data_IF_089360194191
#
_entry.id   IF_089360194191
#
_cell.length_a   1.000
_cell.length_b   1.000
_cell.length_c   1.000
_cell.angle_alpha   90.00
_cell.angle_beta   90.00
_cell.angle_gamma   90.00
#
_symmetry.space_group_name_H-M   'P 1'
#
loop_
_entity.id
_entity.type
_entity.pdbx_description
1 polymer ?
#
# COMPACT_ATOMS: atom_id res chain seq x y z
N UNK A 1 -30.21 7.96 35.14
CA UNK A 1 -29.99 6.86 34.15
C UNK A 1 -29.06 6.89 33.64
N UNK A 2 -27.51 6.06 34.10
CA UNK A 2 -26.75 5.78 33.37
C UNK A 2 -26.58 4.94 32.58
N UNK A 3 -26.18 6.18 31.01
CA UNK A 3 -25.57 5.58 29.21
C UNK A 3 -25.24 4.22 29.58
N UNK A 4 -25.51 3.44 29.70
CA UNK A 4 -25.01 2.37 29.42
C UNK A 4 -23.46 2.42 28.37
N UNK A 5 -22.89 2.93 28.29
CA UNK A 5 -21.82 2.72 27.28
C UNK A 5 -21.33 1.53 26.99
N UNK A 6 -21.64 1.68 25.62
CA UNK A 6 -21.50 0.54 24.33
C UNK A 6 -20.03 0.24 24.33
N UNK A 7 -19.04 -0.50 24.65
CA UNK A 7 -17.43 -0.37 24.25
C UNK A 7 -17.41 -1.35 22.28
N UNK A 8 -16.35 -0.15 21.80
CA UNK A 8 -16.91 -0.61 20.57
C UNK A 8 -15.46 -1.32 20.14
N UNK A 9 -15.86 -2.08 19.14
CA UNK A 9 -14.87 -3.08 18.89
C UNK A 9 -13.60 -2.72 18.72
N UNK A 10 -13.46 -1.69 18.39
CA UNK A 10 -11.22 -0.57 17.82
C UNK A 10 -11.30 0.10 19.21
N UNK A 11 -11.98 0.41 20.29
CA UNK A 11 -11.69 0.42 21.40
C UNK A 11 -10.96 -0.99 22.15
N UNK A 12 -11.20 -1.94 21.79
CA UNK A 12 -10.79 -3.21 22.49
C UNK A 12 -10.32 -3.90 21.71
N UNK A 13 -9.64 -3.40 20.42
CA UNK A 13 -9.07 -4.08 19.43
C UNK A 13 -7.62 -4.69 19.97
N UNK A 14 -7.50 -6.27 19.81
CA UNK A 14 -6.27 -6.68 20.05
C UNK A 14 -5.17 -6.03 18.81
N UNK A 15 -3.86 -6.04 18.67
CA UNK A 15 -3.43 -5.64 17.97
C UNK A 15 -2.18 -4.32 18.37
N UNK A 16 -1.31 -3.64 17.12
CA UNK A 16 -0.89 -2.51 17.00
C UNK A 16 -1.61 -1.32 16.13
N UNK A 17 -2.61 -1.41 15.38
CA UNK A 17 -3.06 -0.62 14.57
C UNK A 17 -3.97 0.14 15.18
N UNK A 18 -3.73 1.65 14.81
CA UNK A 18 -4.53 2.96 15.16
C UNK A 18 -5.61 3.03 14.57
N UNK A 19 -6.83 2.94 14.95
CA UNK A 19 -7.67 3.70 14.65
C UNK A 19 -8.30 5.06 14.31
N UNK A 20 -9.23 5.75 13.52
CA UNK A 20 -9.40 7.02 13.26
C UNK A 20 -11.01 6.80 12.85
N UNK A 21 -11.49 8.27 13.19
CA UNK A 21 -12.96 8.17 12.60
C UNK A 21 -13.74 6.76 13.26
N UNK A 22 -13.82 6.60 14.31
CA UNK A 22 -14.46 5.97 15.03
C UNK A 22 -14.77 4.56 14.79
N UNK A 23 -13.22 4.32 14.50
CA UNK A 23 -12.98 3.10 13.67
C UNK A 23 -13.37 2.61 12.27
N UNK A 24 -13.58 3.59 11.18
CA UNK A 24 -13.86 3.50 10.05
C UNK A 24 -12.61 3.49 9.42
N UNK A 25 -11.37 4.33 9.53
CA UNK A 25 -9.95 4.38 9.34
C UNK A 25 -9.14 3.33 10.25
N UNK A 26 -8.11 2.65 9.60
CA UNK A 26 -7.69 1.70 10.42
C UNK A 26 -6.03 2.09 9.56
N UNK A 27 -4.82 2.30 10.47
CA UNK A 27 -3.29 2.23 9.79
C UNK A 27 -2.13 1.31 10.76
N UNK A 28 -1.33 1.44 10.22
CA UNK A 28 -0.03 0.48 11.26
C UNK A 28 0.10 1.72 11.95
N UNK A 29 0.90 1.06 13.21
CA UNK A 29 1.49 1.75 14.39
C UNK A 29 2.30 3.33 13.33
N UNK A 30 3.45 2.58 12.59
CA UNK A 30 4.20 3.60 12.68
C UNK A 30 4.24 4.53 11.17
N UNK A 31 3.28 5.30 10.70
CA UNK A 31 3.07 6.14 9.80
C UNK A 31 3.93 7.26 8.84
N UNK A 32 5.41 7.39 9.49
CA UNK A 32 6.62 8.22 8.84
C UNK A 32 6.60 7.84 7.28
N UNK A 33 7.37 6.86 7.11
CA UNK A 33 7.41 6.63 5.81
C UNK A 33 6.03 7.21 4.75
N UNK A 34 4.66 6.14 5.21
CA UNK A 34 3.39 6.61 4.41
C UNK A 34 3.41 8.42 4.58
N UNK A 35 3.54 9.13 5.32
CA UNK A 35 3.70 10.75 5.54
C UNK A 35 4.69 11.53 4.36
N UNK A 36 5.95 10.55 4.40
CA UNK A 36 6.97 10.93 3.51
C UNK A 36 6.48 10.60 1.80
N UNK A 37 5.60 9.46 1.66
CA UNK A 37 5.25 8.98 0.21
C UNK A 37 4.24 9.82 -0.28
N UNK A 38 3.09 10.71 0.97
CA UNK A 38 2.31 11.28 0.14
C UNK A 38 2.92 13.28 0.12
N UNK A 39 4.12 12.97 0.68
CA UNK A 39 4.63 14.57 0.47
C UNK A 39 5.23 14.51 -0.95
N UNK A 40 6.08 13.18 -1.38
CA UNK A 40 6.72 13.25 -2.45
C UNK A 40 5.41 13.30 -3.76
N UNK A 41 3.87 12.37 -3.79
CA UNK A 41 3.41 12.03 -4.51
C UNK A 41 2.67 14.07 -5.06
N UNK A 42 2.11 14.22 -3.69
CA UNK A 42 1.33 15.55 -3.61
C UNK A 42 1.98 16.60 -3.82
N UNK A 43 3.64 16.95 -3.49
CA UNK A 43 4.95 17.85 -3.99
C UNK A 43 5.13 18.02 -4.85
N UNK A 44 5.39 16.65 -5.69
CA UNK A 44 5.76 16.58 -7.19
C UNK A 44 4.74 16.86 -8.11
N UNK A 45 3.11 16.78 -7.60
CA UNK A 45 2.00 16.56 -8.87
C UNK A 45 2.20 18.01 -8.63
N UNK A 46 1.93 18.67 -7.42
CA UNK A 46 1.88 20.43 -7.32
C UNK A 46 2.86 21.23 -8.05
N UNK A 47 4.19 20.82 -8.15
CA UNK A 47 4.93 21.69 -8.90
C UNK A 47 4.65 21.33 -10.08
N UNK A 48 4.60 19.92 -10.98
CA UNK A 48 3.99 19.82 -12.18
C UNK A 48 2.60 20.30 -12.88
N UNK A 49 1.83 20.89 -11.87
CA UNK A 49 0.47 21.61 -12.19
C UNK A 49 0.39 22.89 -11.92
N UNK A 50 1.70 23.56 -11.18
CA UNK A 50 1.66 24.58 -11.23
C UNK A 50 2.57 25.54 -12.12
N UNK A 51 3.43 24.51 -12.66
CA UNK A 51 4.72 25.06 -13.60
C UNK A 51 4.75 24.33 -15.28
N UNK A 52 4.39 23.14 -14.83
CA UNK A 52 4.64 22.29 -16.28
C UNK A 52 3.11 22.43 -16.96
N UNK A 53 2.51 21.98 -16.81
CA UNK A 53 0.88 22.32 -17.12
C UNK A 53 0.84 23.64 -17.94
N UNK A 54 0.40 24.60 -17.42
CA UNK A 54 0.49 25.67 -18.03
C UNK A 54 1.19 26.18 -19.10
N UNK A 55 2.47 25.83 -19.14
CA UNK A 55 3.40 25.91 -20.64
C UNK A 55 3.05 24.93 -21.72
N UNK A 56 2.44 23.67 -20.48
CA UNK A 56 1.99 22.39 -22.03
C UNK A 56 1.06 22.70 -22.40
N UNK A 57 -0.23 23.22 -21.97
CA UNK A 57 -1.55 23.50 -22.16
C UNK A 57 -1.75 24.25 -23.85
N UNK A 58 -0.38 25.36 -23.80
CA UNK A 58 -0.80 26.36 -24.74
C UNK A 58 0.44 25.54 -25.73
N UNK A 59 1.33 25.02 -25.54
CA UNK A 59 2.65 24.37 -26.09
C UNK A 59 2.09 23.59 -26.87
N UNK A 60 1.63 22.30 -26.17
CA UNK A 60 1.24 21.05 -26.86
C UNK A 60 -0.30 20.74 -26.48
N UNK A 61 -0.54 20.83 -25.63
CA UNK A 61 -2.61 20.55 -25.67
C UNK A 61 -3.02 20.61 -24.56
N UNK A 62 -4.15 21.40 -24.86
CA UNK A 62 -4.98 21.29 -22.81
C UNK A 62 -5.16 20.69 -22.19
N UNK A 63 -5.06 19.35 -22.84
CA UNK A 63 -5.94 18.27 -22.32
C UNK A 63 -4.72 17.45 -21.10
N UNK A 64 -3.48 18.09 -21.39
CA UNK A 64 -2.61 17.73 -20.53
C UNK A 64 -2.53 17.73 -19.27
N UNK A 65 -3.65 18.84 -18.49
CA UNK A 65 -3.71 19.16 -16.94
C UNK A 65 -4.87 18.37 -16.47
N UNK A 66 -5.68 18.13 -17.25
CA UNK A 66 -6.96 17.17 -17.63
C UNK A 66 -6.78 15.55 -16.90
N UNK A 67 -5.56 15.04 -18.02
CA UNK A 67 -5.51 13.87 -18.00
C UNK A 67 -4.26 13.74 -16.22
N UNK A 68 -3.55 14.51 -16.40
CA UNK A 68 -3.03 14.41 -15.08
C UNK A 68 -3.81 14.77 -13.70
N UNK A 69 -4.57 15.56 -13.76
CA UNK A 69 -5.24 15.42 -12.84
C UNK A 69 -5.70 14.16 -12.47
N UNK A 70 -6.35 12.93 -13.70
CA UNK A 70 -6.82 12.26 -13.41
C UNK A 70 -6.84 10.81 -12.85
N UNK A 71 -5.34 11.16 -13.43
CA UNK A 71 -4.48 10.22 -13.13
C UNK A 71 -3.50 10.08 -11.38
N UNK A 72 -3.99 11.76 -11.09
CA UNK A 72 -3.20 12.34 -9.57
C UNK A 72 -4.64 11.62 -8.70
N UNK A 73 -5.83 11.53 -9.18
CA UNK A 73 -7.00 11.32 -8.11
C UNK A 73 -7.11 9.79 -7.74
N UNK A 74 -6.75 9.41 -9.13
CA UNK A 74 -6.97 7.86 -8.78
C UNK A 74 -5.86 7.29 -8.04
N UNK A 75 -4.24 7.93 -8.32
CA UNK A 75 -3.39 7.54 -7.56
C UNK A 75 -3.43 7.52 -6.07
N UNK A 76 -4.39 9.05 -5.62
CA UNK A 76 -4.33 9.07 -4.06
C UNK A 76 -5.27 8.67 -3.94
N UNK A 77 -6.59 8.44 -4.11
CA UNK A 77 -7.67 7.75 -3.99
C UNK A 77 -7.21 5.92 -3.79
N UNK A 78 -6.60 5.44 -4.60
CA UNK A 78 -5.80 4.18 -4.23
C UNK A 78 -5.09 4.15 -3.13
N UNK A 79 -4.06 4.47 -2.71
CA UNK A 79 -3.08 4.60 -2.09
C UNK A 79 -3.92 5.31 -0.96
N UNK A 80 -5.02 5.90 -0.66
CA UNK A 80 -5.47 6.44 0.97
C UNK A 80 -6.28 5.52 0.55
N UNK A 81 -6.82 4.52 0.36
CA UNK A 81 -7.71 3.34 0.50
C UNK A 81 -7.35 2.59 1.07
N UNK A 82 -5.76 1.98 -0.01
CA UNK A 82 -4.97 0.63 0.75
C UNK A 82 -4.44 1.15 2.23
N UNK A 83 -3.99 2.74 2.27
CA UNK A 83 -3.53 2.91 3.86
C UNK A 83 -4.41 2.83 4.83
N UNK A 84 -5.33 3.22 4.67
CA UNK A 84 -6.45 2.88 5.97
C UNK A 84 -7.57 2.31 6.03
N UNK A 85 -7.12 1.37 4.95
CA UNK A 85 -8.67 -0.03 5.29
C UNK A 85 -8.31 -0.98 5.76
N UNK A 86 -8.76 -1.81 6.43
CA UNK A 86 -8.09 -3.50 6.74
C UNK A 86 -7.62 -4.43 6.02
N UNK A 87 -6.58 -4.59 5.86
CA UNK A 87 -5.98 -5.30 5.12
C UNK A 87 -6.84 -7.19 5.18
N UNK A 88 -7.57 -7.47 5.79
CA UNK A 88 -7.81 -9.08 5.87
C UNK A 88 -7.63 -9.20 7.27
N UNK A 89 -7.28 -8.70 8.40
CA UNK A 89 -7.07 -9.12 9.66
C UNK A 89 -7.98 -10.02 10.32
N UNK A 90 -7.13 -10.80 11.10
CA UNK A 90 -8.08 -11.97 11.01
C UNK A 90 -8.24 -12.37 12.64
N UNK A 91 -9.87 -12.04 13.47
CA UNK A 91 -9.61 -12.55 14.99
C UNK A 91 -8.73 -13.19 15.31
N UNK A 92 -8.38 -12.69 16.97
CA UNK A 92 -7.70 -13.52 17.43
C UNK A 92 -8.80 -14.51 18.14
N UNK A 93 -8.21 -16.23 18.62
CA UNK A 93 -9.00 -16.84 18.96
C UNK A 93 -9.69 -16.79 19.98
N UNK A 94 -11.05 -16.26 20.26
CA UNK A 94 -11.42 -16.36 21.60
C UNK A 94 -11.15 -16.74 22.64
N UNK A 95 -11.04 -16.29 24.06
CA UNK A 95 -10.42 -17.18 24.88
C UNK A 95 -11.17 -18.81 25.30
N UNK A 96 -11.99 -18.68 25.11
CA UNK A 96 -12.43 -20.33 25.53
C UNK A 96 -12.30 -21.20 24.17
N UNK A 97 -12.03 -20.59 23.29
CA UNK A 97 -11.38 -21.04 21.73
C UNK A 97 -9.98 -21.74 22.01
N UNK A 98 -9.24 -20.66 22.67
CA UNK A 98 -7.81 -20.87 22.94
C UNK A 98 -7.52 -21.89 24.19
N UNK A 99 -8.26 -21.59 25.23
CA UNK A 99 -8.55 -22.60 26.06
C UNK A 99 -8.75 -23.99 25.72
N UNK A 100 -9.98 -24.08 25.03
CA UNK A 100 -10.32 -25.27 24.62
C UNK A 100 -9.07 -25.70 23.65
N UNK A 101 -8.28 -25.35 23.14
CA UNK A 101 -7.16 -26.07 22.38
C UNK A 101 -6.40 -26.34 23.68
N UNK A 102 -5.88 -25.90 24.13
CA UNK A 102 -5.06 -25.93 25.06
C UNK A 102 -5.46 -27.18 26.22
N UNK A 103 -6.58 -27.33 26.48
CA UNK A 103 -7.17 -28.50 26.83
C UNK A 103 -7.33 -29.36 26.12
N UNK A 104 -7.22 -29.38 24.84
CA UNK A 104 -7.47 -30.81 24.09
C UNK A 104 -5.96 -31.32 23.63
N UNK A 105 -5.05 -30.34 24.18
CA UNK A 105 -3.50 -30.85 23.76
C UNK A 105 -3.10 -31.20 25.59
N UNK A 106 -3.60 -31.17 26.37
CA UNK A 106 -3.34 -32.21 27.73
C UNK A 106 -2.05 -31.01 28.47
N UNK A 107 -2.47 -29.71 28.12
CA UNK A 107 -1.69 -28.68 28.83
C UNK A 107 -0.13 -28.74 28.53
N UNK A 108 -0.41 -29.19 26.86
CA UNK A 108 1.23 -29.15 26.39
C UNK A 108 1.10 -28.04 25.58
N UNK A 109 1.71 -27.28 24.70
CA UNK A 109 1.97 -25.92 24.40
C UNK A 109 1.34 -26.46 22.91
N UNK A 110 0.33 -26.31 22.12
CA UNK A 110 -0.31 -26.81 20.82
C UNK A 110 0.95 -26.52 19.72
N UNK A 111 0.88 -27.69 18.85
CA UNK A 111 1.49 -27.89 18.23
C UNK A 111 2.09 -26.97 17.11
N UNK A 112 3.25 -26.85 16.29
CA UNK A 112 3.80 -25.84 16.06
C UNK A 112 2.80 -25.89 14.03
N UNK A 113 2.54 -26.98 13.72
CA UNK A 113 2.08 -27.24 12.79
C UNK A 113 0.51 -28.48 12.73
N UNK A 114 -0.31 -28.09 12.36
CA UNK A 114 -1.75 -29.50 11.80
C UNK A 114 -2.50 -29.39 10.30
N UNK A 115 -2.13 -30.73 10.03
CA UNK A 115 -2.47 -30.92 8.81
C UNK A 115 -3.94 -31.14 8.80
N UNK A 116 -4.68 -30.24 7.75
CA UNK A 116 -6.20 -30.05 7.35
C UNK A 116 -6.15 -30.66 5.98
N UNK A 117 -7.53 -31.37 5.59
CA UNK A 117 -7.89 -31.63 4.06
C UNK A 117 -8.51 -30.74 3.61
N UNK A 118 -7.73 -29.86 2.53
CA UNK A 118 -8.83 -28.80 1.73
C UNK A 118 -9.08 -29.68 0.58
N UNK A 119 -10.42 -29.62 0.44
CA UNK A 119 -10.71 -30.54 -1.31
C UNK A 119 -9.92 -31.57 -1.29
N UNK A 120 -9.60 -32.50 -0.12
CA UNK A 120 -9.17 -33.90 -0.50
C UNK A 120 -7.52 -33.70 -0.52
N UNK A 121 -7.02 -32.59 -0.11
CA UNK A 121 -5.40 -32.54 -0.70
C UNK A 121 -5.01 -31.87 0.88
N UNK A 122 -3.72 -32.83 1.82
CA UNK A 122 -3.34 -32.17 2.92
C UNK A 122 -2.56 -30.74 2.80
N UNK A 123 -3.38 -29.92 3.78
CA UNK A 123 -2.77 -28.46 3.61
C UNK A 123 -2.31 -28.35 5.48
N UNK A 124 -0.57 -28.20 5.52
CA UNK A 124 -0.36 -28.14 6.81
C UNK A 124 -0.34 -26.61 7.46
N UNK A 125 -1.56 -26.42 8.65
CA UNK A 125 -1.35 -25.04 9.16
C UNK A 125 -0.31 -24.82 9.92
N UNK A 126 0.03 -23.48 10.09
CA UNK A 126 1.26 -23.23 10.91
C UNK A 126 0.37 -22.50 12.22
N UNK A 127 0.84 -22.90 13.67
CA UNK A 127 0.28 -22.23 14.68
C UNK A 127 0.91 -20.90 14.78
N UNK A 128 -0.10 -19.76 15.31
CA UNK A 128 0.04 -18.40 15.60
C UNK A 128 -0.22 -18.52 17.31
N UNK A 129 1.33 -18.14 17.87
CA UNK A 129 1.37 -17.64 19.69
C UNK A 129 0.64 -16.91 20.04
N UNK A 130 0.93 -15.66 18.78
CA UNK A 130 0.50 -14.29 19.90
C UNK A 130 -1.34 -14.00 19.25
N UNK A 131 -1.33 -14.71 18.20
CA UNK A 131 -3.23 -14.52 18.00
C UNK A 131 -3.92 -16.14 18.47
N UNK A 132 -3.09 -17.11 19.00
CA UNK A 132 -3.30 -18.18 19.39
C UNK A 132 -4.51 -19.04 18.75
N UNK A 133 -4.08 -19.36 17.46
CA UNK A 133 -4.61 -19.83 16.24
C UNK A 133 -4.17 -20.50 15.44
N UNK A 134 -4.52 -21.74 15.03
CA UNK A 134 -3.90 -22.25 13.82
C UNK A 134 -4.28 -20.93 12.19
N UNK A 135 -3.24 -20.72 11.86
CA UNK A 135 -3.65 -19.57 10.63
C UNK A 135 -3.98 -20.28 9.74
N UNK A 136 -4.93 -19.82 8.57
CA UNK A 136 -5.45 -20.10 7.30
C UNK A 136 -4.65 -20.21 6.27
N UNK A 137 -4.51 -21.19 5.66
CA UNK A 137 -3.72 -21.55 4.30
C UNK A 137 -3.52 -19.73 3.56
N UNK A 138 -2.54 -19.43 3.39
CA UNK A 138 -1.87 -18.29 3.27
C UNK A 138 -1.83 -17.28 4.02
N UNK A 139 -2.27 -17.19 4.98
CA UNK A 139 -2.12 -16.02 6.25
C UNK A 139 -0.97 -16.02 7.66
N UNK A 140 -0.38 -15.16 7.15
CA UNK A 140 1.20 -14.95 8.30
C UNK A 140 0.28 -13.74 9.33
N UNK A 141 1.47 -14.17 10.01
CA UNK A 141 1.47 -12.85 11.50
C UNK A 141 2.35 -11.80 11.11
N UNK A 142 2.17 -10.80 10.90
CA UNK A 142 2.87 -9.21 11.25
C UNK A 142 3.50 -9.03 12.18
N UNK A 143 4.34 -9.42 12.58
CA UNK A 143 4.69 -8.63 13.85
C UNK A 143 4.44 -7.30 14.44
N UNK A 144 4.88 -5.88 12.95
CA UNK A 144 4.62 -4.73 13.28
C UNK A 144 3.53 -4.14 13.77
N UNK A 145 2.53 -4.74 13.12
CA UNK A 145 0.97 -4.44 13.61
C UNK A 145 0.53 -5.66 14.48
N UNK A 146 1.35 -6.39 14.94
CA UNK A 146 0.69 -7.48 15.77
C UNK A 146 -0.38 -8.23 15.24
N UNK A 147 -0.79 -8.33 14.01
CA UNK A 147 -2.05 -9.28 13.84
C UNK A 147 -1.82 -10.38 12.72
N UNK A 148 -2.51 -11.60 12.74
CA UNK A 148 -2.73 -12.42 11.64
C UNK A 148 -3.46 -11.60 10.28
N UNK A 149 -3.02 -11.72 9.27
CA UNK A 149 -4.04 -11.18 8.00
C UNK A 149 -3.83 -12.32 7.05
N UNK A 150 -4.98 -12.33 6.31
CA UNK A 150 -5.79 -13.01 5.33
C UNK A 150 -5.05 -13.00 3.99
N UNK A 151 -4.96 -13.79 3.10
CA UNK A 151 -3.50 -13.57 2.16
C UNK A 151 -2.39 -12.78 2.09
N UNK A 152 -1.61 -12.75 3.04
CA UNK A 152 -0.64 -11.75 3.63
C UNK A 152 0.38 -11.26 2.68
N UNK A 153 0.48 -10.49 2.17
CA UNK A 153 1.26 -10.11 1.11
C UNK A 153 2.96 -9.86 2.18
N UNK A 154 2.71 -8.69 2.27
CA UNK A 154 3.60 -7.96 3.14
C UNK A 154 3.14 -6.93 3.87
N UNK A 155 3.65 -6.54 4.60
CA UNK A 155 3.83 -4.85 5.09
C UNK A 155 4.68 -3.96 4.74
N UNK A 156 4.34 -2.80 4.29
CA UNK A 156 4.31 -1.61 3.67
C UNK A 156 4.97 -0.74 4.47
N UNK A 157 5.63 0.03 4.04
CA UNK A 157 5.99 1.36 4.92
C UNK A 157 5.59 2.40 4.12
N UNK A 158 5.69 2.46 3.01
CA UNK A 158 5.51 3.24 2.05
C UNK A 158 3.75 3.71 1.99
N UNK A 159 3.24 2.50 2.05
CA UNK A 159 1.63 2.60 2.05
C UNK A 159 1.16 2.87 3.83
N UNK A 160 1.87 2.89 4.66
CA UNK A 160 1.78 2.82 6.20
C UNK A 160 0.66 1.70 7.15
N UNK A 161 0.66 0.14 6.15
CA UNK A 161 -0.83 -0.11 6.34
C UNK A 161 0.24 -1.95 5.95
N UNK A 162 -0.72 -3.36 6.48
CA UNK A 162 0.22 -4.45 5.76
C UNK A 162 -0.88 -4.46 4.42
N UNK A 163 -0.15 -4.89 3.63
CA UNK A 163 -1.13 -5.83 2.00
C UNK A 163 -1.42 -6.76 2.34
N UNK A 164 -2.94 -7.32 2.14
CA UNK A 164 -3.74 -8.25 2.01
C UNK A 164 -4.63 -8.35 1.70
N UNK A 165 -5.54 -9.64 1.70
CA UNK A 165 -6.80 -9.99 0.79
C UNK A 165 -7.59 -8.81 0.84
N UNK A 166 -8.09 -7.99 1.87
CA UNK A 166 -8.64 -7.07 1.53
C UNK A 166 -8.16 -5.50 1.10
N UNK A 167 -7.12 -5.44 0.81
CA UNK A 167 -6.52 -4.04 0.15
C UNK A 167 -6.05 -4.11 -0.78
N UNK A 168 -5.40 -5.73 -1.10
CA UNK A 168 -4.56 -6.31 -2.15
C UNK A 168 -4.92 -5.30 -3.74
N UNK A 169 -6.61 -5.24 -4.03
CA UNK A 169 -6.63 -4.68 -5.38
C UNK A 169 -6.49 -2.72 -5.24
N UNK A 170 -6.84 -2.36 -4.04
CA UNK A 170 -6.69 -1.18 -4.07
C UNK A 170 -4.42 -0.58 -4.03
N UNK A 171 -3.99 -1.82 -3.60
CA UNK A 171 -2.54 -1.71 -3.68
C UNK A 171 -2.11 -1.78 -4.95
N UNK A 172 -2.60 -2.87 -6.10
CA UNK A 172 -2.08 -3.12 -7.24
C UNK A 172 -2.76 -2.07 -8.27
N UNK A 173 -4.01 -1.21 -7.43
CA UNK A 173 -4.55 -0.17 -9.03
C UNK A 173 -3.29 1.12 -8.06
N UNK A 174 -2.85 1.25 -6.75
CA UNK A 174 -2.25 2.30 -6.53
C UNK A 174 -0.71 2.43 -7.17
N UNK A 175 0.03 1.56 -7.22
CA UNK A 175 1.07 0.76 -7.90
C UNK A 175 1.44 1.22 -9.65
N UNK A 176 0.15 0.72 -9.90
CA UNK A 176 0.00 0.64 -11.64
C UNK A 176 -0.28 2.19 -11.71
N UNK A 177 -1.28 2.34 -11.22
CA UNK A 177 -1.73 4.28 -11.71
C UNK A 177 -0.86 5.07 -11.45
N UNK A 178 0.48 4.98 -10.25
CA UNK A 178 1.65 5.60 -9.87
C UNK A 178 2.63 5.54 -10.53
N UNK A 179 2.54 4.05 -11.10
CA UNK A 179 3.61 4.17 -12.41
C UNK A 179 2.90 4.61 -14.25
N UNK A 180 1.85 4.81 -13.73
CA UNK A 180 1.55 5.64 -15.29
C UNK A 180 1.84 7.22 -15.09
N UNK A 181 1.20 7.49 -13.63
CA UNK A 181 1.46 8.83 -13.34
C UNK A 181 2.76 9.48 -13.82
N UNK A 182 4.06 9.22 -13.27
CA UNK A 182 5.11 8.87 -12.60
C UNK A 182 5.72 8.67 -14.05
N UNK A 183 5.30 8.11 -14.57
CA UNK A 183 5.84 7.99 -16.27
C UNK A 183 5.43 9.48 -17.09
N UNK A 184 3.82 9.52 -16.81
CA UNK A 184 3.91 10.67 -17.57
C UNK A 184 4.06 12.12 -16.58
N UNK A 185 4.29 12.31 -15.39
CA UNK A 185 4.78 13.77 -15.44
C UNK A 185 6.10 14.02 -15.77
N UNK A 186 7.04 12.65 -15.93
CA UNK A 186 8.23 12.78 -16.40
C UNK A 186 8.48 13.15 -17.65
N UNK A 187 7.70 12.30 -18.67
CA UNK A 187 7.76 13.16 -19.70
C UNK A 187 7.02 14.40 -19.85
N UNK A 188 6.26 14.72 -19.40
CA UNK A 188 5.92 16.38 -19.70
C UNK A 188 6.83 17.21 -19.04
N UNK A 189 7.47 16.71 -17.85
CA UNK A 189 9.09 17.44 -17.11
C UNK A 189 9.77 17.41 -18.47
N UNK A 190 10.44 16.78 -19.26
CA UNK A 190 11.21 15.99 -19.92
C UNK A 190 10.44 17.08 -21.25
N UNK A 191 9.55 17.13 -21.50
CA UNK A 191 9.39 17.67 -23.32
C UNK A 191 9.44 19.31 -22.75
N UNK A 192 8.46 19.49 -21.22
CA UNK A 192 9.03 21.08 -21.02
C UNK A 192 10.70 21.65 -21.04
N UNK A 193 11.25 21.09 -20.70
CA UNK A 193 12.75 21.07 -20.80
C UNK A 193 13.20 21.54 -21.96
N UNK A 194 12.61 20.38 -23.09
CA UNK A 194 13.72 20.10 -24.11
C UNK A 194 13.21 21.16 -25.21
N UNK A 195 11.49 21.39 -25.02
CA UNK A 195 11.04 22.73 -25.08
C UNK A 195 11.92 24.68 -25.44
N UNK A 196 12.04 24.18 -23.93
CA UNK A 196 12.51 25.98 -23.60
C UNK A 196 13.94 25.51 -23.76
N UNK A 197 14.78 24.74 -24.08
CA UNK A 197 16.16 24.60 -24.39
C UNK A 197 16.22 25.00 -26.01
N UNK A 198 15.05 24.71 -26.65
CA UNK A 198 14.88 25.05 -28.15
C UNK A 198 15.86 26.81 -28.28
N UNK A 199 17.19 26.88 -28.85
CA UNK A 199 17.27 28.22 -29.54
C UNK A 199 18.25 28.79 -28.05
N UNK A 200 17.72 27.95 -26.78
CA UNK A 200 18.48 29.08 -25.42
C UNK A 200 19.47 28.08 -25.29
N UNK A 201 19.94 26.71 -25.29
CA UNK A 201 20.40 26.18 -25.02
C UNK A 201 19.74 25.09 -23.28
N UNK A 202 20.76 23.95 -22.85
CA UNK A 202 20.22 22.92 -21.92
C UNK A 202 20.37 23.70 -20.63
N UNK A 203 21.61 24.58 -20.12
CA UNK A 203 21.53 25.59 -19.35
C UNK A 203 20.95 26.48 -18.82
N UNK A 204 20.46 27.22 -20.16
CA UNK A 204 19.11 28.19 -19.70
C UNK A 204 18.37 27.37 -19.69
N UNK A 205 17.78 26.77 -19.89
CA UNK A 205 16.48 25.95 -19.76
C UNK A 205 16.09 25.60 -18.55
N UNK A 206 17.45 24.65 -17.70
CA UNK A 206 17.37 24.20 -16.64
C UNK A 206 17.29 25.34 -15.22
N UNK A 207 17.97 26.63 -15.59
CA UNK A 207 18.09 28.01 -15.07
C UNK A 207 16.37 28.60 -15.27
N UNK A 208 15.90 28.38 -16.30
CA UNK A 208 14.82 29.22 -16.32
C UNK A 208 13.68 27.99 -15.80
N UNK A 209 13.86 26.95 -15.51
CA UNK A 209 12.78 26.17 -15.13
C UNK A 209 12.84 25.48 -14.23
N UNK A 210 13.65 25.39 -12.80
CA UNK A 210 13.75 24.74 -12.08
C UNK A 210 13.19 23.78 -11.05
N UNK A 211 12.44 24.36 -11.54
CA UNK A 211 10.71 23.40 -10.75
C UNK A 211 10.76 22.06 -11.81
N UNK A 212 10.55 22.64 -12.93
CA UNK A 212 10.57 20.93 -14.24
C UNK A 212 12.23 20.32 -14.00
N UNK A 213 13.20 20.90 -13.49
CA UNK A 213 14.05 20.07 -13.47
C UNK A 213 14.02 19.37 -12.41
N UNK A 214 13.54 19.82 -11.19
CA UNK A 214 13.11 19.28 -10.14
C UNK A 214 12.50 18.24 -10.22
N UNK A 215 11.51 18.24 -10.58
CA UNK A 215 10.52 16.85 -11.15
C UNK A 215 10.53 15.86 -11.60
N UNK A 216 11.45 16.45 -13.05
CA UNK A 216 12.07 15.63 -13.56
C UNK A 216 13.34 14.79 -13.15
N UNK A 217 13.74 15.68 -12.45
CA UNK A 217 15.09 14.45 -11.31
C UNK A 217 14.28 13.10 -10.10
N UNK A 218 12.81 14.09 -9.40
CA UNK A 218 12.27 12.94 -8.86
C UNK A 218 11.75 11.76 -9.60
N UNK A 219 10.96 11.89 -10.59
CA UNK A 219 10.74 10.81 -11.33
C UNK A 219 11.28 10.28 -11.83
N UNK A 220 12.24 10.62 -12.12
CA UNK A 220 13.55 10.00 -13.00
C UNK A 220 14.25 8.67 -11.84
N UNK A 221 14.14 9.27 -10.87
CA UNK A 221 14.47 8.42 -9.59
C UNK A 221 14.00 6.92 -9.15
N UNK A 222 12.36 7.48 -9.41
CA UNK A 222 11.15 6.67 -8.30
C UNK A 222 10.93 5.91 -9.56
N UNK A 223 10.86 6.47 -11.29
CA UNK A 223 10.66 5.58 -12.07
C UNK A 223 10.59 4.23 -12.39
N UNK A 224 11.74 3.61 -12.16
CA UNK A 224 12.21 2.03 -12.48
C UNK A 224 11.99 1.52 -11.36
N UNK A 225 11.63 1.75 -9.65
CA UNK A 225 11.36 1.37 -8.71
C UNK A 225 10.10 1.30 -9.26
N UNK A 226 9.08 2.05 -9.25
CA UNK A 226 7.80 1.54 -9.27
C UNK A 226 7.22 0.95 -10.65
N UNK A 227 8.12 1.13 -12.11
CA UNK A 227 7.98 0.04 -12.74
C UNK A 227 8.29 -1.42 -12.37
N UNK A 228 9.44 -1.40 -11.96
CA UNK A 228 10.20 -2.84 -11.22
C UNK A 228 8.60 -3.70 -10.72
N UNK A 229 7.97 -2.73 -9.68
CA UNK A 229 6.92 -2.92 -8.59
C UNK A 229 5.91 -3.48 -9.34
N UNK A 230 5.42 -2.76 -9.97
CA UNK A 230 4.45 -2.94 -10.83
C UNK A 230 4.37 -4.08 -11.55
N UNK A 231 5.71 -4.27 -12.41
CA UNK A 231 5.65 -5.67 -12.95
C UNK A 231 6.05 -6.67 -12.15
N UNK A 232 6.38 -6.94 -11.01
CA UNK A 232 6.20 -7.45 -9.92
C UNK A 232 5.29 -8.27 -9.63
N UNK A 233 4.38 -7.61 -9.45
CA UNK A 233 2.72 -7.66 -8.50
C UNK A 233 2.26 -8.43 -9.58
N UNK A 234 2.06 -7.40 -11.39
CA UNK A 234 1.37 -7.85 -12.17
C UNK A 234 1.78 -9.66 -12.44
N UNK A 235 2.74 -9.69 -12.42
CA UNK A 235 3.47 -11.30 -12.18
C UNK A 235 2.85 -12.29 -11.03
N UNK A 236 3.16 -11.96 -10.24
CA UNK A 236 2.45 -12.66 -8.67
C UNK A 236 0.98 -12.72 -9.01
N UNK A 237 0.13 -11.41 -9.50
CA UNK A 237 -1.39 -11.47 -9.78
C UNK A 237 -1.44 -12.47 -11.12
N UNK A 238 -0.80 -12.58 -11.96
CA UNK A 238 -1.02 -13.57 -12.87
C UNK A 238 -0.50 -15.08 -12.70
N UNK A 239 0.09 -15.16 -11.30
CA UNK A 239 0.41 -16.78 -10.96
C UNK A 239 -0.01 -16.99 -9.78
N UNK A 240 -0.97 -15.94 -9.61
CA UNK A 240 -2.31 -16.27 -7.48
C UNK A 240 -1.27 -16.19 -6.68
N UNK A 241 -0.33 -16.10 -6.61
CA UNK A 241 0.93 -16.23 -5.77
C UNK A 241 0.84 -14.52 -4.97
N UNK A 242 1.16 -14.70 -3.79
CA UNK A 242 1.76 -13.59 -2.68
C UNK A 242 3.28 -13.88 -2.51
N UNK A 243 3.53 -12.45 -2.42
CA UNK A 243 5.05 -11.63 -2.18
C UNK A 243 5.49 -13.01 -0.90
N UNK A 244 4.68 -13.43 0.21
CA UNK A 244 5.04 -14.41 0.79
C UNK A 244 5.46 -15.59 0.69
N UNK A 245 4.49 -15.63 -0.42
CA UNK A 245 4.80 -17.16 -1.29
C UNK A 245 5.65 -17.39 -2.06
N UNK A 246 6.33 -16.62 -2.82
CA UNK A 246 7.60 -16.19 -3.80
C UNK A 246 8.74 -16.59 -3.02
N UNK A 247 8.77 -16.23 -1.69
CA UNK A 247 9.92 -15.68 -1.01
C UNK A 247 10.21 -16.63 -0.45
N UNK A 248 8.93 -17.92 0.28
CA UNK A 248 9.30 -18.89 0.92
C UNK A 248 9.71 -20.44 0.18
#
# INVERSE_FOLDING_TARGET
>A
MASRRVTRKWEVFAGRNRFWCDGRLMTAPHPGVFLLTLALICGTCALHFAFDCPFLAVRVSAAVPAVGAALFVLTLAALLRTALSDPGIIPRAATAEAAALEAAEAGRPPPRAREVLVRGRPVKLKYCFTCKMFRPPRASHCSLCDNCVDRFDHHCPWVGNCVGKRNYRSFYTFVVSLSFLAVFVFACAVTHLALAARGAGVAAALHASPASALVAAVCFLSVWSVLGLAGFHTYLASTDQTTNEDVD
#
